data_IF_336871934093
#
_entry.id   IF_336871934093
#
_cell.length_a   1.000
_cell.length_b   1.000
_cell.length_c   1.000
_cell.angle_alpha   90.00
_cell.angle_beta   90.00
_cell.angle_gamma   90.00
#
_symmetry.space_group_name_H-M   'P 1'
#
loop_
_entity.id
_entity.type
_entity.pdbx_description
1 polymer ?
#
# COMPACT_ATOMS: atom_id res chain seq x y z
N UNK A 1 5.41 10.29 -6.54
CA UNK A 1 4.67 9.84 -5.27
C UNK A 1 4.94 9.16 -4.35
N UNK A 2 5.30 9.37 -3.28
CA UNK A 2 5.38 8.13 -2.02
C UNK A 2 4.45 7.09 -1.63
N UNK A 3 4.92 5.78 -1.41
CA UNK A 3 3.78 5.21 -1.19
C UNK A 3 2.75 5.46 0.05
N UNK A 4 3.43 6.19 1.52
CA UNK A 4 3.02 7.13 2.14
C UNK A 4 1.93 8.25 2.13
N UNK A 5 2.32 8.73 0.77
CA UNK A 5 1.79 10.34 0.44
C UNK A 5 0.36 9.87 0.48
N UNK A 6 -0.09 8.54 -0.63
CA UNK A 6 -1.65 7.98 -1.07
C UNK A 6 -2.15 7.55 0.02
N UNK A 7 -1.63 7.45 1.12
CA UNK A 7 -2.22 6.92 2.24
C UNK A 7 -2.82 8.16 2.81
N UNK A 8 -1.77 9.32 3.45
CA UNK A 8 -2.57 10.18 3.62
C UNK A 8 -3.35 11.04 2.93
N UNK A 9 -3.07 11.51 1.40
CA UNK A 9 -3.86 12.05 0.53
C UNK A 9 -5.34 11.39 0.29
N UNK A 10 -5.93 10.24 0.41
CA UNK A 10 -6.97 9.47 0.65
C UNK A 10 -7.18 9.18 1.91
N UNK A 11 -7.36 9.03 2.47
CA UNK A 11 -7.21 9.05 4.56
C UNK A 11 -7.54 7.79 4.57
N UNK A 12 -7.75 6.72 3.77
CA UNK A 12 -8.58 5.58 3.67
C UNK A 12 -7.45 4.33 3.82
N UNK A 13 -7.76 3.03 3.66
CA UNK A 13 -7.11 1.68 3.61
C UNK A 13 -6.76 1.36 2.07
N UNK A 14 -5.77 1.29 1.60
CA UNK A 14 -5.54 1.13 -0.02
C UNK A 14 -5.27 -0.31 0.12
N UNK A 15 -5.27 -0.88 -1.38
CA UNK A 15 -4.93 -1.92 -1.55
C UNK A 15 -3.44 -1.57 -2.84
N UNK A 16 -2.82 -2.54 -2.48
CA UNK A 16 -1.48 -2.62 -3.35
C UNK A 16 -1.86 -2.02 -5.02
N UNK A 17 -3.06 -2.44 -5.50
CA UNK A 17 -3.20 -1.84 -6.91
C UNK A 17 -3.61 -0.28 -7.22
N UNK A 18 -4.31 -0.15 -5.68
CA UNK A 18 -4.61 1.48 -5.82
C UNK A 18 -3.39 2.52 -5.61
N UNK A 19 -2.22 1.73 -5.33
CA UNK A 19 -0.90 2.46 -4.99
C UNK A 19 -0.05 2.09 -6.24
N UNK A 20 -0.30 1.17 -6.57
CA UNK A 20 0.23 0.97 -8.31
C UNK A 20 -0.66 2.31 -9.40
N UNK A 21 -1.83 2.50 -9.12
CA UNK A 21 -2.53 3.63 -10.00
C UNK A 21 -2.05 5.23 -9.26
N UNK A 22 -2.07 5.32 -7.86
CA UNK A 22 -1.18 6.52 -7.63
C UNK A 22 0.17 6.56 -7.39
N UNK A 23 0.08 5.59 -7.95
CA UNK A 23 2.42 6.04 -8.31
C UNK A 23 2.81 5.93 -9.42
N UNK A 24 1.41 6.09 -10.66
CA UNK A 24 1.65 5.62 -12.05
C UNK A 24 2.67 4.83 -12.54
N UNK A 25 2.13 3.53 -11.46
CA UNK A 25 3.12 2.01 -12.29
C UNK A 25 2.26 1.13 -12.94
N UNK A 26 2.43 0.45 -14.01
CA UNK A 26 1.70 -0.02 -14.36
C UNK A 26 1.17 -1.52 -13.77
N UNK A 27 -0.36 -1.07 -14.12
CA UNK A 27 -1.46 -2.27 -13.21
C UNK A 27 -0.78 -3.58 -13.52
N UNK A 28 0.03 -3.98 -13.44
CA UNK A 28 0.12 -5.75 -14.31
C UNK A 28 0.98 -6.25 -13.14
N UNK A 29 0.47 -7.86 -13.15
CA UNK A 29 0.56 -8.62 -11.65
C UNK A 29 2.02 -8.57 -11.19
N UNK A 30 3.03 -8.43 -11.74
CA UNK A 30 4.32 -7.91 -11.55
C UNK A 30 4.86 -7.29 -10.55
N UNK A 31 4.05 -5.34 -10.75
CA UNK A 31 4.17 -4.89 -10.35
C UNK A 31 3.21 -4.28 -8.90
N UNK A 32 2.46 -5.30 -9.08
CA UNK A 32 1.22 -5.12 -7.75
C UNK A 32 1.77 -6.39 -6.91
N UNK A 33 2.17 -7.21 -7.08
CA UNK A 33 2.71 -8.29 -6.70
C UNK A 33 4.03 -7.55 -5.49
N UNK A 34 4.89 -7.03 -6.30
CA UNK A 34 6.28 -6.48 -5.95
C UNK A 34 5.75 -5.12 -4.84
N UNK A 35 4.43 -4.13 -5.22
CA UNK A 35 3.96 -3.26 -4.32
C UNK A 35 3.92 -4.47 -3.10
N UNK A 36 2.81 -5.31 -3.18
CA UNK A 36 1.82 -6.46 -1.94
C UNK A 36 3.55 -6.23 -1.29
N UNK A 37 4.71 -7.21 -1.70
CA UNK A 37 5.48 -7.31 -0.79
C UNK A 37 6.20 -6.02 -0.11
N UNK A 38 6.42 -5.19 -0.70
CA UNK A 38 6.72 -3.61 0.04
C UNK A 38 5.79 -3.43 1.12
N UNK A 39 4.63 -3.55 1.10
CA UNK A 39 3.94 -3.57 1.92
C UNK A 39 3.53 -4.02 2.82
N UNK A 40 3.42 -5.19 2.84
CA UNK A 40 3.75 -6.76 3.66
C UNK A 40 4.95 -6.14 4.46
N UNK A 41 6.02 -6.00 4.46
CA UNK A 41 7.45 -5.23 4.75
C UNK A 41 7.20 -4.17 5.85
N UNK A 42 6.38 -3.05 4.85
CA UNK A 42 5.88 -2.30 6.20
C UNK A 42 5.34 -2.34 7.27
N UNK A 43 4.34 -3.18 7.14
CA UNK A 43 3.51 -4.04 8.22
C UNK A 43 4.35 -4.36 9.10
N UNK A 44 5.05 -5.64 8.53
CA UNK A 44 6.05 -6.27 9.81
C UNK A 44 6.76 -5.24 10.60
N UNK A 45 7.01 -4.17 9.90
CA UNK A 45 8.19 -2.81 10.23
C UNK A 45 6.41 -2.43 11.50
N UNK A 46 5.40 -2.47 11.63
CA UNK A 46 4.96 -1.41 12.10
C UNK A 46 4.16 0.07 11.92
N UNK A 47 4.19 0.04 10.40
CA UNK A 47 4.17 1.03 10.28
C UNK A 47 2.66 1.33 9.31
N UNK A 48 2.35 0.06 8.84
CA UNK A 48 0.90 0.24 8.15
C UNK A 48 0.43 -1.34 9.03
N UNK A 49 -0.57 -1.24 9.03
CA UNK A 49 -1.90 -2.03 9.33
C UNK A 49 -2.46 -3.28 8.12
N UNK A 50 -2.31 -4.49 8.31
CA UNK A 50 -3.12 -4.94 7.02
C UNK A 50 -4.72 -5.21 7.70
N UNK A 51 -5.31 -4.75 7.38
CA UNK A 51 -6.79 -4.79 8.14
C UNK A 51 -7.86 -5.97 7.74
N UNK A 52 -7.42 -6.15 6.61
CA UNK A 52 -8.12 -7.43 5.52
C UNK A 52 -7.19 -7.80 4.17
N UNK A 53 -7.16 -9.21 3.98
CA UNK A 53 -6.09 -9.79 3.25
C UNK A 53 -6.08 -8.28 2.07
N UNK A 54 -4.72 -8.01 1.45
CA UNK A 54 -4.53 -7.36 0.47
C UNK A 54 -4.85 -5.61 0.83
N UNK A 55 -5.66 -5.44 1.76
CA UNK A 55 -6.09 -4.37 2.22
C UNK A 55 -5.15 -3.69 3.37
N UNK A 56 -4.30 -2.41 3.18
CA UNK A 56 -3.53 -2.00 3.98
C UNK A 56 -3.74 -0.49 4.41
N UNK A 57 -3.48 -0.25 5.49
CA UNK A 57 -3.93 1.14 6.35
C UNK A 57 -2.69 1.54 6.99
N UNK A 58 -2.74 2.86 7.21
CA UNK A 58 -1.52 3.49 8.22
C UNK A 58 -1.79 2.80 9.21
N UNK A 59 -0.39 2.51 10.19
CA UNK A 59 -0.44 2.29 11.30
C UNK A 59 -0.57 3.16 12.10
N UNK A 60 -1.93 3.79 12.97
CA UNK A 60 -2.16 4.55 13.89
C UNK A 60 -1.96 4.67 15.07
N UNK A 61 -0.83 5.34 15.82
CA UNK A 61 -0.96 4.99 17.78
C UNK A 61 -2.03 5.05 18.34
#
# INVERSE_FOLDING_TARGET
MNIMDAFGDLGRPLRARDLCQASDLPIVSKSVENTRFKLKRLVDRGILAETKPGLFSRHRP
#
